data_IF_477038197464
#
_entry.id   IF_477038197464
#
_cell.length_a   1.000
_cell.length_b   1.000
_cell.length_c   1.000
_cell.angle_alpha   90.00
_cell.angle_beta   90.00
_cell.angle_gamma   90.00
#
_symmetry.space_group_name_H-M   'P 1'
#
loop_
_entity.id
_entity.type
_entity.pdbx_description
1 polymer ?
#
# COMPACT_ATOMS: atom_id res chain seq x y z
N UNK A 1 -27.77 -7.90 8.87
CA UNK A 1 -26.49 -8.49 9.32
C UNK A 1 -24.85 -8.30 8.61
N UNK A 2 -24.92 -8.69 7.79
CA UNK A 2 -23.80 -8.30 6.87
C UNK A 2 -23.12 -6.92 6.91
N UNK A 3 -23.87 -6.10 6.41
CA UNK A 3 -23.57 -4.41 7.00
C UNK A 3 -22.88 -4.04 8.37
N UNK A 4 -23.42 -4.65 9.38
CA UNK A 4 -23.54 -4.55 10.88
C UNK A 4 -22.10 -5.32 11.30
N UNK A 5 -21.96 -6.43 10.67
CA UNK A 5 -20.34 -6.85 10.44
C UNK A 5 -19.45 -6.56 10.07
N UNK A 6 -19.34 -5.63 8.91
CA UNK A 6 -18.26 -4.53 7.91
C UNK A 6 -17.98 -3.28 8.91
N UNK A 7 -19.09 -3.10 9.61
CA UNK A 7 -19.23 -1.42 10.44
C UNK A 7 -18.07 -2.48 10.99
N UNK A 8 -18.22 -3.37 12.18
CA UNK A 8 -17.37 -2.82 13.32
C UNK A 8 -16.54 -3.44 12.78
N UNK A 9 -15.87 -4.30 11.58
CA UNK A 9 -15.00 -4.55 11.31
C UNK A 9 -14.28 -3.18 10.84
N UNK A 10 -14.16 -2.84 10.23
CA UNK A 10 -14.32 -1.09 10.15
C UNK A 10 -13.50 -0.46 10.98
N UNK A 11 -14.51 -0.30 12.15
CA UNK A 11 -14.72 0.59 13.00
C UNK A 11 -13.58 -0.52 14.35
N UNK A 12 -13.36 -1.70 14.32
CA UNK A 12 -12.46 -1.86 14.46
C UNK A 12 -10.53 -2.26 14.15
N UNK A 13 -10.92 -1.05 13.16
CA UNK A 13 -9.11 -0.84 12.52
C UNK A 13 -9.23 0.53 13.08
N UNK A 14 -10.02 1.50 13.77
CA UNK A 14 -9.93 2.62 13.83
C UNK A 14 -9.01 2.66 15.32
N UNK A 15 -9.20 1.36 16.44
CA UNK A 15 -8.69 0.91 17.62
C UNK A 15 -7.19 1.20 17.53
N UNK A 16 -6.86 0.81 16.61
CA UNK A 16 -5.33 0.74 16.47
C UNK A 16 -4.53 1.82 16.11
N UNK A 17 -3.60 2.09 17.07
CA UNK A 17 -3.11 3.56 17.00
C UNK A 17 -2.14 3.97 15.29
N UNK A 18 -1.81 2.84 14.86
CA UNK A 18 -0.96 3.41 13.29
C UNK A 18 -1.73 2.21 12.40
N UNK A 19 -2.20 2.43 11.23
CA UNK A 19 -3.03 1.68 10.13
C UNK A 19 -2.14 2.02 9.04
N UNK A 20 -1.54 0.63 8.21
CA UNK A 20 -0.81 0.43 7.48
C UNK A 20 -1.80 -0.12 6.18
N UNK A 21 -1.80 0.58 5.18
CA UNK A 21 -2.62 0.05 3.55
C UNK A 21 -1.65 0.10 2.94
N UNK A 22 -1.18 -1.48 2.93
CA UNK A 22 -0.24 -1.89 1.57
C UNK A 22 -0.79 -1.71 0.12
N UNK A 23 -0.23 -1.69 -0.92
CA UNK A 23 -0.21 -1.56 -2.42
C UNK A 23 -1.62 -0.79 -2.24
N UNK A 24 -1.99 0.06 -2.65
CA UNK A 24 -2.70 1.03 -2.81
C UNK A 24 -3.13 1.35 -4.52
N UNK A 25 -4.16 0.90 -5.18
CA UNK A 25 -4.46 0.96 -6.32
C UNK A 25 -4.46 -0.57 -7.25
N UNK A 26 -4.48 -1.75 -6.68
CA UNK A 26 -4.07 -3.31 -6.89
C UNK A 26 -5.50 -3.67 -6.71
N UNK A 27 -6.22 -3.30 -5.72
CA UNK A 27 -7.54 -3.95 -5.32
C UNK A 27 -8.09 -4.00 -6.78
N UNK A 28 -9.30 -4.29 -6.51
CA UNK A 28 -10.33 -5.19 -8.15
C UNK A 28 -10.84 -3.47 -8.24
N UNK A 29 -11.22 -3.02 -9.46
CA UNK A 29 -11.87 -2.01 -9.58
C UNK A 29 -13.72 -2.46 -9.58
N UNK A 30 -13.87 -3.32 -8.44
CA UNK A 30 -15.71 -3.53 -7.94
C UNK A 30 -15.88 -2.08 -7.30
N UNK A 31 -17.28 -1.44 -7.13
CA UNK A 31 -17.87 -0.97 -6.90
C UNK A 31 -17.49 -0.86 -5.01
N UNK A 32 -18.04 -2.64 -4.90
CA UNK A 32 -18.15 -2.65 -3.53
C UNK A 32 -16.14 -2.47 -2.91
N UNK A 33 -15.56 -3.03 -3.53
CA UNK A 33 -14.16 -2.96 -2.95
C UNK A 33 -13.72 -1.18 -2.86
N UNK A 34 -13.68 -0.98 -3.76
CA UNK A 34 -13.53 0.59 -3.62
C UNK A 34 -14.11 1.47 -2.31
N UNK A 35 -15.77 0.68 -2.56
CA UNK A 35 -16.27 1.69 -0.96
C UNK A 35 -15.99 1.32 0.18
N UNK A 36 -15.26 -0.21 0.52
CA UNK A 36 -14.45 -0.30 1.32
C UNK A 36 -13.55 0.13 1.82
N UNK A 37 -12.91 0.12 0.69
CA UNK A 37 -11.76 1.14 0.82
C UNK A 37 -11.61 2.18 1.08
N UNK A 38 -12.20 3.31 0.66
CA UNK A 38 -12.87 4.44 1.06
C UNK A 38 -13.28 4.60 2.08
N UNK A 39 -14.26 3.76 2.88
CA UNK A 39 -14.56 3.75 4.34
C UNK A 39 -13.33 3.58 5.16
N UNK A 40 -12.38 2.87 5.00
CA UNK A 40 -11.30 2.41 5.65
C UNK A 40 -10.56 4.24 6.04
N UNK A 41 -10.52 4.50 4.88
CA UNK A 41 -9.17 5.92 4.44
C UNK A 41 -9.91 6.58 5.55
N UNK A 42 -11.55 7.53 4.65
CA UNK A 42 -12.53 8.25 5.39
C UNK A 42 -12.57 8.31 6.90
N UNK A 43 -12.59 6.52 7.14
CA UNK A 43 -12.72 6.73 9.30
C UNK A 43 -11.62 7.33 9.54
N UNK A 44 -10.17 7.06 9.07
CA UNK A 44 -8.87 7.54 9.27
C UNK A 44 -8.47 8.69 9.74
N UNK A 45 -9.30 8.86 8.48
CA UNK A 45 -9.24 10.84 8.77
C UNK A 45 -9.94 11.47 8.82
N UNK A 46 -10.99 11.13 9.34
CA UNK A 46 -11.70 11.61 10.38
C UNK A 46 -11.16 11.49 12.26
N UNK A 47 -10.65 10.44 12.16
CA UNK A 47 -10.18 10.35 13.46
C UNK A 47 -9.04 11.25 13.54
N UNK A 48 -8.64 11.06 12.54
CA UNK A 48 -7.13 11.93 12.79
C UNK A 48 -5.86 11.31 13.35
N UNK A 49 -6.12 9.88 13.12
CA UNK A 49 -5.37 8.59 13.74
C UNK A 49 -4.22 8.52 12.41
N UNK A 50 -2.98 8.35 13.02
CA UNK A 50 -1.79 7.22 11.64
C UNK A 50 -2.13 6.84 10.70
N UNK A 51 -1.77 7.25 9.53
CA UNK A 51 -1.98 6.37 8.41
C UNK A 51 -0.59 6.33 7.34
N UNK A 52 -0.53 5.01 7.47
CA UNK A 52 0.72 5.18 6.27
C UNK A 52 0.31 4.30 4.83
N UNK A 53 0.08 4.69 3.64
CA UNK A 53 -0.08 4.12 2.60
C UNK A 53 0.52 3.72 2.01
N UNK A 54 1.23 2.17 1.30
CA UNK A 54 2.01 2.59 0.03
C UNK A 54 0.97 2.18 -1.19
N UNK A 55 2.03 2.46 -2.27
CA UNK A 55 1.34 2.20 -3.98
C UNK A 55 2.54 1.93 -4.58
N UNK A 56 2.18 1.52 -5.49
CA UNK A 56 3.04 2.23 -6.92
C UNK A 56 2.59 2.76 -8.08
N UNK A 57 1.54 3.41 -7.72
CA UNK A 57 0.79 4.52 -8.53
C UNK A 57 1.55 5.89 -8.35
N UNK A 58 1.63 7.06 -9.45
CA UNK A 58 2.74 7.54 -9.24
C UNK A 58 2.05 8.91 -8.60
N UNK A 59 2.85 9.94 -8.23
CA UNK A 59 2.34 11.26 -8.20
C UNK A 59 1.40 11.68 -8.88
N UNK A 60 1.56 11.98 -10.31
CA UNK A 60 0.33 12.35 -11.13
C UNK A 60 -0.50 11.41 -10.84
N UNK A 61 -0.20 10.02 -11.00
CA UNK A 61 -1.45 9.40 -11.07
C UNK A 61 -2.61 9.39 -9.84
N UNK A 62 -2.37 9.82 -8.81
CA UNK A 62 -2.86 10.20 -7.72
C UNK A 62 -3.28 11.35 -7.63
N UNK A 63 -3.23 12.60 -8.43
CA UNK A 63 -3.21 13.86 -9.04
C UNK A 63 -4.43 13.85 -9.53
N UNK A 64 -4.65 12.63 -10.88
CA UNK A 64 -5.59 12.64 -12.14
C UNK A 64 -6.21 11.20 -11.97
N UNK A 65 -6.96 11.32 -11.00
CA UNK A 65 -7.65 9.71 -10.73
C UNK A 65 -8.67 9.19 -12.20
N UNK A 66 -9.25 8.25 -12.27
CA UNK A 66 -9.66 7.63 -13.55
C UNK A 66 -11.22 8.19 -13.26
N UNK A 67 -11.61 8.38 -12.21
CA UNK A 67 -13.11 8.31 -12.03
C UNK A 67 -13.42 9.06 -10.30
N UNK A 68 -14.70 9.38 -10.37
CA UNK A 68 -15.18 9.78 -8.87
C UNK A 68 -14.65 8.67 -7.56
N UNK A 69 -14.98 7.72 -7.79
CA UNK A 69 -14.55 6.98 -6.84
C UNK A 69 -13.29 6.57 -6.47
N UNK A 70 -12.44 6.66 -7.65
CA UNK A 70 -10.57 6.78 -7.14
C UNK A 70 -10.52 8.18 -6.88
N UNK A 71 -11.03 9.62 -7.21
CA UNK A 71 -11.07 10.59 -6.73
C UNK A 71 -10.97 10.37 -5.12
N UNK A 72 -12.27 9.99 -4.62
CA UNK A 72 -12.58 10.56 -3.44
C UNK A 72 -11.45 9.58 -2.20
N UNK A 73 -10.92 8.67 -3.05
CA UNK A 73 -9.97 8.01 -2.25
C UNK A 73 -8.79 8.68 -2.21
N UNK A 74 -7.99 9.21 -3.25
CA UNK A 74 -6.91 9.63 -3.23
C UNK A 74 -6.75 11.10 -2.61
N UNK A 75 -8.03 11.57 -3.20
CA UNK A 75 -8.06 13.42 -2.29
C UNK A 75 -7.85 13.09 -0.63
N UNK A 76 -8.49 11.92 -0.12
CA UNK A 76 -8.19 11.67 1.21
C UNK A 76 -6.87 11.26 1.46
N UNK A 77 -6.04 10.47 0.81
CA UNK A 77 -4.59 9.85 0.72
C UNK A 77 -4.18 11.62 1.10
N UNK A 78 -4.13 12.05 -0.03
CA UNK A 78 -3.10 13.23 -0.50
C UNK A 78 -3.45 14.49 0.90
N UNK A 79 -4.30 14.52 1.44
CA UNK A 79 -4.47 15.34 2.47
C UNK A 79 -4.17 15.17 3.71
N UNK A 80 -3.94 13.85 4.21
CA UNK A 80 -3.66 13.11 5.28
C UNK A 80 -2.01 12.59 5.21
N UNK A 81 -1.42 12.28 4.28
CA UNK A 81 -0.67 11.45 4.08
C UNK A 81 0.40 12.45 3.21
N UNK A 82 1.68 12.53 3.76
CA UNK A 82 2.97 13.06 2.78
C UNK A 82 3.42 12.58 2.12
N UNK A 83 3.53 12.67 0.76
CA UNK A 83 4.24 11.49 -0.08
C UNK A 83 5.55 11.40 -0.09
N UNK A 84 6.02 10.44 0.15
CA UNK A 84 7.54 9.82 -0.04
C UNK A 84 7.95 8.94 -1.04
N UNK A 85 8.60 9.33 -2.35
CA UNK A 85 9.13 8.89 -3.16
C UNK A 85 10.44 7.36 -2.80
N UNK A 86 10.17 5.79 -3.19
CA UNK A 86 10.91 5.51 -2.10
C UNK A 86 12.12 4.98 -3.60
N UNK A 87 13.27 4.99 -3.31
CA UNK A 87 14.45 4.94 -4.07
C UNK A 87 13.83 3.86 -5.32
N UNK A 88 14.45 4.24 -7.16
CA UNK A 88 14.00 3.57 -7.85
C UNK A 88 14.28 2.08 -7.77
N UNK A 89 15.74 1.66 -7.09
CA UNK A 89 16.46 -0.16 -7.08
C UNK A 89 15.23 -0.78 -6.09
N UNK A 90 14.83 -1.73 -7.02
CA UNK A 90 14.49 -2.69 -6.73
C UNK A 90 14.83 -3.46 -5.22
N UNK A 91 14.88 -3.50 -4.23
CA UNK A 91 15.41 -4.16 -3.19
C UNK A 91 15.49 -5.40 -2.84
N UNK A 92 14.48 -6.38 -3.57
CA UNK A 92 14.26 -7.80 -3.42
C UNK A 92 15.44 -8.04 -4.98
N UNK A 93 15.13 -7.56 -5.45
CA UNK A 93 16.10 -7.67 -6.73
C UNK A 93 17.45 -7.63 -6.42
N UNK A 94 17.98 -6.60 -5.52
CA UNK A 94 19.17 -6.22 -4.96
C UNK A 94 19.67 -7.49 -4.24
N UNK A 95 18.75 -8.14 -3.38
CA UNK A 95 18.95 -9.12 -2.46
C UNK A 95 19.51 -10.19 -3.38
N UNK A 96 18.48 -10.70 -3.93
CA UNK A 96 18.44 -11.88 -5.11
C UNK A 96 19.64 -11.93 -6.16
N UNK A 97 20.19 -10.79 -6.36
CA UNK A 97 21.18 -10.53 -7.26
C UNK A 97 23.09 -10.79 -6.10
N UNK A 98 22.54 -10.34 -5.66
CA UNK A 98 23.80 -10.83 -4.37
C UNK A 98 23.73 -12.23 -3.63
N UNK A 99 22.95 -12.57 -3.56
CA UNK A 99 22.61 -14.08 -3.20
C UNK A 99 23.22 -14.95 -4.44
N UNK A 100 22.60 -14.74 -5.05
CA UNK A 100 23.34 -15.05 -6.64
C UNK A 100 24.92 -15.25 -6.54
N UNK A 101 25.24 -14.04 -6.37
CA UNK A 101 27.00 -13.77 -6.74
C UNK A 101 27.35 -14.48 -5.25
N UNK A 102 27.18 -14.78 -3.97
CA UNK A 102 27.47 -15.40 -2.59
C UNK A 102 27.17 -16.84 -3.71
N UNK A 103 26.33 -17.33 -4.14
CA UNK A 103 26.56 -18.84 -4.55
C UNK A 103 27.22 -19.23 -5.50
N UNK A 104 26.94 -18.08 -6.56
CA UNK A 104 28.72 -18.10 -7.85
C UNK A 104 29.73 -18.59 -7.12
N UNK A 105 30.08 -17.64 -5.73
CA UNK A 105 31.54 -17.63 -5.45
C UNK A 105 31.48 -19.29 -4.23
N UNK A 106 30.51 -19.47 -3.81
CA UNK A 106 30.95 -20.30 -3.14
C UNK A 106 31.01 -22.00 -4.50
N UNK A 107 30.19 -21.82 -5.34
CA UNK A 107 30.48 -23.28 -6.47
C UNK A 107 32.31 -22.67 -7.27
N UNK A 108 32.54 -21.63 -7.44
CA UNK A 108 33.72 -21.47 -7.77
C UNK A 108 34.89 -21.62 -6.52
N UNK A 109 34.65 -21.75 -5.39
CA UNK A 109 35.79 -22.15 -4.68
C UNK A 109 35.93 -23.68 -4.84
N UNK A 110 34.32 -24.54 -4.64
CA UNK A 110 34.22 -25.99 -4.58
C UNK A 110 34.96 -26.52 -5.92
N UNK A 111 34.84 -26.08 -7.30
CA UNK A 111 35.80 -26.12 -8.70
C UNK A 111 37.26 -26.20 -7.97
N UNK A 112 37.75 -25.30 -7.50
CA UNK A 112 39.09 -25.28 -7.30
C UNK A 112 40.15 -25.86 -6.41
N UNK A 113 39.17 -27.22 -5.78
CA UNK A 113 39.53 -27.62 -4.88
C UNK A 113 39.21 -29.45 -5.21
#
# INVERSE_FOLDING_TARGET
MFNEDRNKYIESMNNYNLLIIDDLGIERNSEFALEQVFNVIDSRYRSKKPLIVTTNLTLDELKHPKDLAHARIYDRVLERCVPLKVNRQNIRQLYAANTLQSAKKLFSAEEER
#
